data_IF_331543192591
#
_entry.id   IF_331543192591
#
_cell.length_a   1.000
_cell.length_b   1.000
_cell.length_c   1.000
_cell.angle_alpha   90.00
_cell.angle_beta   90.00
_cell.angle_gamma   90.00
#
_symmetry.space_group_name_H-M   'P 1'
#
loop_
_entity.id
_entity.type
_entity.pdbx_description
1 polymer ?
#
# COMPACT_ATOMS: atom_id res chain seq x y z
N UNK A 1 -8.91 60.58 -4.85
CA UNK A 1 -8.15 61.51 -5.71
C UNK A 1 -6.92 61.94 -4.70
N UNK A 2 -5.67 61.89 -4.58
CA UNK A 2 -4.02 62.83 -4.39
C UNK A 2 -4.09 63.08 -2.91
N UNK A 3 -2.87 61.57 -2.76
CA UNK A 3 -1.43 62.18 -2.44
C UNK A 3 -1.48 63.04 -1.50
N UNK A 4 -0.55 62.22 -0.15
CA UNK A 4 0.81 62.02 0.36
C UNK A 4 1.51 63.61 0.18
N UNK A 5 2.15 63.27 1.85
CA UNK A 5 3.57 64.57 2.10
C UNK A 5 3.55 63.85 3.29
N UNK A 6 4.55 63.30 3.45
CA UNK A 6 6.12 63.31 3.36
C UNK A 6 7.22 63.91 4.65
N UNK A 7 7.81 62.84 5.19
CA UNK A 7 9.02 63.40 5.68
C UNK A 7 9.61 64.30 7.04
N UNK A 8 10.66 64.12 7.68
CA UNK A 8 11.78 64.62 7.98
C UNK A 8 11.84 64.49 9.50
N UNK A 9 13.32 64.37 10.14
CA UNK A 9 13.57 64.05 11.73
C UNK A 9 14.44 65.53 11.65
N UNK A 10 14.61 65.10 13.40
CA UNK A 10 15.93 65.89 14.10
C UNK A 10 15.77 65.72 15.49
N UNK A 11 16.30 65.04 16.29
CA UNK A 11 16.76 65.08 17.61
C UNK A 11 16.46 65.12 19.02
N UNK A 12 17.07 64.48 19.74
CA UNK A 12 18.27 64.94 21.03
C UNK A 12 18.31 63.83 22.12
N UNK A 13 19.90 63.28 22.54
CA UNK A 13 20.61 63.13 23.68
C UNK A 13 19.58 61.70 23.89
N UNK A 14 20.09 60.65 24.98
CA UNK A 14 21.70 59.91 24.84
C UNK A 14 21.60 59.19 25.95
N UNK A 15 22.25 58.41 26.23
CA UNK A 15 22.51 57.37 26.78
C UNK A 15 23.38 56.00 26.48
N UNK A 16 24.11 55.35 26.85
CA UNK A 16 25.42 54.64 26.83
C UNK A 16 25.27 53.26 25.61
N UNK A 17 26.39 52.88 25.33
CA UNK A 17 26.96 51.61 24.17
C UNK A 17 26.58 50.76 25.08
N UNK A 18 25.79 49.62 25.12
CA UNK A 18 25.62 48.43 25.66
C UNK A 18 25.62 48.01 24.26
N UNK A 19 26.92 47.15 23.92
CA UNK A 19 27.59 45.85 23.52
C UNK A 19 26.36 45.14 23.28
N UNK A 20 25.46 44.76 22.25
CA UNK A 20 24.38 43.79 21.67
C UNK A 20 25.75 42.49 22.19
N UNK A 21 25.46 41.63 23.03
CA UNK A 21 25.93 40.62 22.91
C UNK A 21 25.21 39.56 22.41
N UNK A 22 25.41 39.30 20.50
CA UNK A 22 24.81 38.07 20.22
C UNK A 22 24.84 36.43 21.06
N UNK A 23 24.37 36.71 21.91
CA UNK A 23 23.60 35.40 22.37
C UNK A 23 23.83 34.34 21.36
N UNK A 24 24.09 33.08 21.01
CA UNK A 24 23.60 32.17 19.94
C UNK A 24 22.87 31.33 20.83
N UNK A 25 22.08 31.23 20.95
CA UNK A 25 21.02 30.15 21.41
C UNK A 25 21.06 29.26 20.58
N UNK A 26 22.02 28.51 20.90
CA UNK A 26 22.80 26.98 20.68
C UNK A 26 21.45 26.09 20.85
N UNK A 27 20.25 25.48 19.90
CA UNK A 27 18.95 24.68 19.51
C UNK A 27 19.40 23.24 20.77
N UNK A 28 18.86 22.98 21.99
CA UNK A 28 19.56 22.23 23.08
C UNK A 28 19.42 20.52 22.28
N UNK A 29 20.48 19.87 22.13
CA UNK A 29 20.06 18.69 21.43
C UNK A 29 18.86 17.65 22.24
N UNK A 30 18.20 16.98 21.43
CA UNK A 30 17.30 16.15 21.40
C UNK A 30 18.41 14.99 22.68
N UNK A 31 17.34 14.23 23.50
CA UNK A 31 17.88 13.08 24.40
C UNK A 31 18.44 12.45 23.64
N UNK A 32 17.68 11.70 22.32
CA UNK A 32 18.30 10.74 21.32
C UNK A 32 19.50 11.68 20.59
N UNK A 33 19.67 12.80 19.70
CA UNK A 33 20.97 13.19 19.85
C UNK A 33 21.93 13.05 19.95
N UNK A 34 21.79 13.96 21.53
CA UNK A 34 22.73 13.42 22.45
C UNK A 34 23.50 12.23 22.99
N UNK A 35 22.84 11.20 23.06
CA UNK A 35 23.15 9.58 23.39
C UNK A 35 23.48 8.94 22.31
N UNK A 36 22.98 9.24 21.31
CA UNK A 36 23.30 8.45 19.85
C UNK A 36 24.14 9.24 18.96
N UNK A 37 24.91 10.55 18.83
CA UNK A 37 25.84 11.20 19.15
C UNK A 37 27.07 10.82 20.39
N UNK A 38 26.87 10.36 21.06
CA UNK A 38 28.06 9.85 22.27
C UNK A 38 28.47 11.25 22.88
N UNK A 39 27.82 12.97 23.04
CA UNK A 39 28.16 13.67 23.26
C UNK A 39 28.33 14.16 24.43
N UNK A 40 28.39 13.39 25.64
CA UNK A 40 28.14 13.52 26.61
C UNK A 40 28.46 11.60 27.83
N UNK A 41 29.77 11.64 27.91
CA UNK A 41 30.53 10.43 28.60
C UNK A 41 29.89 9.73 29.72
N UNK A 42 28.98 10.81 30.43
CA UNK A 42 28.38 10.37 31.60
C UNK A 42 27.02 9.55 31.77
N UNK A 43 26.22 10.01 29.89
CA UNK A 43 25.39 9.20 30.22
C UNK A 43 25.32 7.77 29.60
N UNK A 44 26.42 7.20 29.09
CA UNK A 44 26.74 5.93 28.92
C UNK A 44 27.27 5.19 30.42
N UNK A 45 27.07 4.53 30.86
CA UNK A 45 27.62 3.33 31.79
C UNK A 45 28.34 2.28 31.20
N UNK A 46 29.37 1.90 31.82
CA UNK A 46 30.43 0.64 31.63
C UNK A 46 30.41 -0.65 32.30
N UNK A 47 30.14 -1.43 32.01
CA UNK A 47 30.75 -2.77 33.07
C UNK A 47 31.74 -2.94 33.42
N UNK A 48 32.70 -2.66 32.51
CA UNK A 48 34.24 -2.62 32.49
C UNK A 48 35.05 -1.35 31.77
N UNK A 49 36.34 -1.53 32.06
CA UNK A 49 37.25 -0.58 31.05
C UNK A 49 36.90 1.12 31.84
N UNK A 50 37.88 1.58 30.84
CA UNK A 50 37.95 3.48 31.35
C UNK A 50 37.00 4.04 30.08
N UNK A 51 35.69 4.90 30.24
CA UNK A 51 35.28 5.48 29.63
C UNK A 51 36.25 6.96 29.65
N UNK A 52 36.21 8.05 28.75
CA UNK A 52 36.85 8.83 28.25
C UNK A 52 35.55 10.19 27.26
N UNK A 53 36.19 11.01 27.32
CA UNK A 53 35.98 11.97 26.09
C UNK A 53 36.79 11.63 24.90
N UNK A 54 36.30 11.96 23.83
CA UNK A 54 37.03 12.18 22.59
C UNK A 54 37.18 13.37 22.30
N UNK A 55 38.23 14.39 21.05
CA UNK A 55 37.59 14.81 20.31
C UNK A 55 38.15 14.80 18.73
N UNK A 56 38.43 13.34 19.32
CA UNK A 56 37.98 12.83 17.50
C UNK A 56 36.30 12.52 17.32
N UNK A 57 35.76 12.47 16.35
CA UNK A 57 34.44 12.20 15.97
C UNK A 57 33.93 12.19 14.79
N UNK A 58 33.35 11.55 14.63
CA UNK A 58 32.48 11.49 12.74
C UNK A 58 31.00 12.39 12.61
N UNK A 59 30.49 12.84 13.94
CA UNK A 59 29.64 13.88 13.85
C UNK A 59 29.42 14.67 15.51
N UNK A 60 28.83 16.11 15.39
CA UNK A 60 28.78 16.44 16.19
C UNK A 60 30.07 17.21 17.01
N UNK A 61 30.11 16.98 18.36
CA UNK A 61 31.14 17.68 19.28
C UNK A 61 32.00 17.03 19.63
N UNK A 62 31.54 15.94 19.95
CA UNK A 62 32.45 15.08 20.78
C UNK A 62 32.01 13.07 20.79
N UNK A 63 33.13 12.37 21.20
CA UNK A 63 32.93 10.81 20.98
C UNK A 63 33.09 10.45 22.12
N UNK A 64 32.27 8.81 22.43
CA UNK A 64 32.86 8.61 23.49
C UNK A 64 34.12 7.27 23.24
N UNK A 65 34.96 7.43 24.17
CA UNK A 65 36.34 6.71 24.14
C UNK A 65 36.23 5.89 25.60
N UNK A 66 36.65 4.42 24.94
CA UNK A 66 36.63 3.23 25.94
C UNK A 66 38.06 2.65 25.75
N UNK A 67 39.09 2.46 26.54
CA UNK A 67 40.02 1.32 26.63
C UNK A 67 39.84 0.53 28.08
N UNK A 68 41.09 -0.26 28.46
CA UNK A 68 41.76 -1.43 29.37
C UNK A 68 40.45 -2.16 29.63
N UNK A 69 39.63 -2.90 28.49
CA UNK A 69 38.91 -3.59 28.28
C UNK A 69 38.73 -5.10 27.60
N UNK A 70 38.69 -6.25 27.88
CA UNK A 70 38.50 -7.22 26.63
C UNK A 70 36.73 -7.72 26.59
N UNK A 71 36.28 -7.36 27.26
CA UNK A 71 34.28 -7.53 27.11
C UNK A 71 34.36 -6.22 27.89
N UNK A 72 33.13 -5.39 27.88
CA UNK A 72 32.37 -4.22 28.09
C UNK A 72 31.38 -4.35 27.58
N UNK A 73 29.97 -3.66 28.27
CA UNK A 73 28.38 -3.09 28.07
C UNK A 73 28.65 -1.86 28.44
N UNK A 74 28.30 -1.25 27.40
CA UNK A 74 27.96 -0.07 27.21
C UNK A 74 26.81 0.37 27.13
N UNK A 75 25.36 0.70 28.54
CA UNK A 75 24.45 1.18 28.50
C UNK A 75 24.20 2.45 28.74
N UNK A 76 23.22 2.62 27.76
CA UNK A 76 22.39 4.11 27.68
C UNK A 76 21.76 4.47 28.71
N UNK A 77 20.91 5.90 29.20
CA UNK A 77 20.26 5.96 29.77
C UNK A 77 18.63 5.90 29.41
N UNK A 78 17.61 5.44 30.17
CA UNK A 78 16.08 5.18 29.14
C UNK A 78 15.93 6.66 28.30
N UNK A 79 15.90 6.02 27.11
CA UNK A 79 15.48 7.08 26.04
C UNK A 79 13.58 6.89 25.91
N UNK A 80 13.45 8.11 25.56
CA UNK A 80 11.91 8.19 24.61
C UNK A 80 11.97 7.94 23.68
N UNK A 81 10.60 8.12 23.02
CA UNK A 81 10.31 7.48 21.42
C UNK A 81 11.08 8.02 20.59
N UNK A 82 11.94 7.04 19.98
CA UNK A 82 12.48 6.83 18.92
C UNK A 82 12.48 7.79 17.99
N UNK A 83 13.33 8.15 16.86
CA UNK A 83 12.49 8.84 15.77
C UNK A 83 13.41 8.17 15.04
N UNK A 84 12.99 8.17 13.39
CA UNK A 84 13.59 7.54 12.05
C UNK A 84 14.15 6.37 12.48
N UNK A 85 13.58 5.33 12.84
CA UNK A 85 13.73 3.97 13.09
C UNK A 85 13.82 3.09 12.14
N UNK A 86 14.56 2.29 11.47
CA UNK A 86 14.88 1.89 10.09
C UNK A 86 15.16 0.37 10.46
N UNK A 87 15.07 -0.47 9.25
CA UNK A 87 15.63 -2.17 9.37
C UNK A 87 17.52 -2.34 9.43
N UNK A 88 18.12 -1.14 9.32
CA UNK A 88 19.46 -1.38 9.84
C UNK A 88 19.81 -0.15 10.39
N UNK A 89 20.72 -0.61 11.94
CA UNK A 89 21.52 0.54 12.63
C UNK A 89 22.57 0.56 11.92
N UNK A 90 23.47 1.82 12.26
CA UNK A 90 24.70 1.77 11.93
C UNK A 90 25.07 2.45 13.23
N UNK A 91 26.86 2.74 13.67
CA UNK A 91 27.67 2.77 14.61
C UNK A 91 29.15 3.29 13.66
N UNK A 92 30.07 4.08 14.06
CA UNK A 92 31.04 4.40 13.43
C UNK A 92 31.77 3.74 14.68
N UNK A 93 32.85 3.31 14.41
CA UNK A 93 34.54 2.89 14.88
C UNK A 93 35.39 3.21 14.81
N UNK A 94 36.41 3.80 15.72
CA UNK A 94 37.84 3.90 15.73
C UNK A 94 38.64 3.03 16.42
N UNK A 95 39.13 2.31 16.00
CA UNK A 95 39.96 1.45 17.12
C UNK A 95 41.31 1.67 17.16
N UNK A 96 42.19 1.63 17.96
CA UNK A 96 43.91 2.01 18.08
C UNK A 96 44.51 1.20 17.76
N UNK A 97 44.26 -0.33 17.15
CA UNK A 97 45.28 -1.42 15.99
C UNK A 97 44.03 -2.03 15.85
N UNK A 98 44.31 -2.87 14.37
CA UNK A 98 44.05 -3.60 13.48
C UNK A 98 43.58 -4.82 14.41
N UNK A 99 41.88 -5.26 14.47
CA UNK A 99 42.13 -6.75 15.91
C UNK A 99 42.18 -8.18 14.90
N UNK A 100 43.11 -8.79 15.39
CA UNK A 100 42.76 -10.75 15.35
C UNK A 100 41.72 -10.94 15.42
N UNK A 101 40.36 -10.56 16.45
CA UNK A 101 39.22 -11.12 16.39
C UNK A 101 38.67 -9.90 17.36
N UNK A 102 37.51 -9.73 17.48
CA UNK A 102 36.48 -8.73 18.08
C UNK A 102 35.64 -8.72 17.78
N UNK A 103 34.16 -7.72 18.25
CA UNK A 103 32.67 -7.93 17.79
C UNK A 103 31.90 -7.00 18.74
N UNK A 104 31.36 -6.42 17.84
CA UNK A 104 30.10 -5.53 18.96
C UNK A 104 29.02 -5.81 18.52
N UNK A 105 28.07 -6.10 19.68
CA UNK A 105 26.61 -6.74 19.91
C UNK A 105 25.24 -5.02 20.01
N UNK A 106 24.36 -5.47 19.82
CA UNK A 106 22.98 -4.65 20.18
C UNK A 106 22.13 -5.13 20.61
N UNK A 107 22.07 -4.88 21.65
CA UNK A 107 20.71 -5.11 22.35
C UNK A 107 19.81 -4.01 22.67
N UNK A 108 18.60 -4.43 23.18
CA UNK A 108 17.95 -3.04 23.29
C UNK A 108 16.66 -3.72 24.61
N UNK A 109 16.11 -3.26 25.71
CA UNK A 109 15.25 -3.58 26.42
C UNK A 109 14.16 -2.27 27.22
N UNK A 110 13.26 -2.53 26.64
CA UNK A 110 12.04 -1.79 27.56
C UNK A 110 11.17 -2.25 27.38
N UNK A 111 10.66 -2.53 28.69
CA UNK A 111 9.20 -3.10 29.68
C UNK A 111 8.30 -3.06 28.69
N UNK A 112 8.11 -1.37 28.65
CA UNK A 112 6.74 -0.48 28.23
C UNK A 112 6.78 -1.22 26.64
N UNK A 113 7.84 -1.58 25.26
CA UNK A 113 7.48 -2.67 24.42
C UNK A 113 7.32 -4.15 24.39
N UNK A 114 7.62 -4.54 25.76
CA UNK A 114 7.86 -6.20 25.86
C UNK A 114 8.87 -6.88 25.53
N UNK A 115 10.01 -5.49 25.31
CA UNK A 115 11.64 -5.73 24.97
C UNK A 115 12.31 -6.66 26.18
N UNK A 116 12.75 -7.53 26.46
CA UNK A 116 13.99 -8.12 27.38
C UNK A 116 15.16 -8.20 27.08
N UNK A 117 16.23 -7.45 27.16
CA UNK A 117 17.88 -7.53 25.93
C UNK A 117 17.89 -8.15 24.79
N UNK A 118 16.71 -8.02 23.87
CA UNK A 118 16.23 -7.97 23.11
C UNK A 118 17.08 -8.07 21.91
N UNK A 119 17.99 -9.23 21.27
CA UNK A 119 19.07 -9.10 20.53
C UNK A 119 18.92 -8.25 19.43
N UNK A 120 19.60 -7.39 18.83
CA UNK A 120 19.46 -6.51 17.64
C UNK A 120 20.12 -7.08 16.70
N UNK A 121 21.49 -7.05 16.51
CA UNK A 121 22.42 -7.73 15.61
C UNK A 121 24.30 -7.52 16.21
N UNK A 122 25.00 -7.61 15.21
CA UNK A 122 26.43 -7.85 15.90
C UNK A 122 27.11 -7.90 14.31
N UNK A 123 28.25 -7.35 14.55
CA UNK A 123 29.36 -6.73 13.70
C UNK A 123 30.51 -7.18 13.82
N UNK A 124 31.40 -7.50 13.03
CA UNK A 124 32.83 -7.99 13.59
C UNK A 124 33.53 -6.69 13.56
N UNK A 125 34.54 -6.69 14.42
CA UNK A 125 35.65 -6.03 14.17
C UNK A 125 37.10 -6.23 13.78
N UNK A 126 37.15 -7.89 13.35
CA UNK A 126 38.19 -8.18 12.71
C UNK A 126 38.86 -7.54 11.57
N UNK A 127 39.81 -7.73 11.20
CA UNK A 127 40.99 -7.37 10.40
C UNK A 127 40.01 -5.73 9.80
N UNK A 128 39.51 -4.36 10.66
CA UNK A 128 39.10 -3.48 10.29
C UNK A 128 40.68 -2.88 10.62
N UNK A 129 40.81 -1.20 9.65
CA UNK A 129 42.09 -0.84 9.58
C UNK A 129 41.96 -0.03 11.27
N UNK A 130 43.56 0.20 11.70
CA UNK A 130 43.78 0.89 13.30
C UNK A 130 43.63 2.41 11.95
N UNK A 131 43.36 2.84 12.92
CA UNK A 131 43.36 4.65 13.20
C UNK A 131 42.71 5.29 12.07
N UNK A 132 41.68 4.72 11.94
CA UNK A 132 40.57 5.16 10.83
C UNK A 132 39.12 4.60 11.30
N UNK A 133 38.02 5.68 11.20
CA UNK A 133 36.90 5.56 11.02
C UNK A 133 36.53 4.03 10.12
N UNK A 134 35.80 2.99 10.94
CA UNK A 134 34.73 2.10 9.79
C UNK A 134 33.27 2.32 10.75
N UNK A 135 31.92 2.03 9.52
CA UNK A 135 30.52 2.19 9.51
C UNK A 135 30.09 0.60 10.30
N UNK A 136 30.10 0.16 11.54
CA UNK A 136 29.44 -1.08 11.41
C UNK A 136 27.82 -1.01 11.14
N UNK A 137 27.56 -2.25 10.82
CA UNK A 137 25.77 -1.90 10.58
C UNK A 137 25.61 -3.03 11.20
N UNK A 138 24.06 -2.79 11.46
CA UNK A 138 23.65 -3.90 12.14
C UNK A 138 22.13 -4.18 11.43
N UNK A 139 21.49 -5.40 11.00
CA UNK A 139 19.87 -5.61 10.53
C UNK A 139 19.46 -5.31 11.78
N UNK A 140 18.20 -4.61 11.94
CA UNK A 140 17.26 -4.75 12.97
C UNK A 140 15.73 -5.90 12.62
N UNK A 141 15.93 -6.58 13.28
CA UNK A 141 14.81 -7.48 13.00
C UNK A 141 13.62 -6.87 12.94
N UNK A 142 12.57 -7.29 11.94
CA UNK A 142 11.48 -6.11 11.74
C UNK A 142 10.03 -6.33 12.96
N UNK A 143 10.76 -7.84 14.01
CA UNK A 143 9.72 -7.41 15.33
C UNK A 143 10.03 -6.51 16.01
N UNK A 144 11.44 -6.69 16.26
CA UNK A 144 11.99 -5.21 16.74
C UNK A 144 11.59 -3.85 16.43
N UNK A 145 12.01 -3.57 15.04
CA UNK A 145 11.59 -2.51 14.49
C UNK A 145 10.07 -2.06 14.33
N UNK A 146 9.69 -2.92 14.48
CA UNK A 146 8.07 -2.52 14.78
C UNK A 146 7.94 -2.35 16.45
N UNK A 147 8.35 -2.67 17.22
CA UNK A 147 8.55 -2.65 18.51
C UNK A 147 9.45 -1.15 18.95
N UNK A 148 10.17 -1.19 18.35
CA UNK A 148 10.79 0.91 18.78
C UNK A 148 10.43 1.75 17.97
N UNK A 149 9.47 1.47 16.65
CA UNK A 149 8.31 2.47 16.29
C UNK A 149 7.23 2.57 17.39
N UNK A 150 7.05 2.11 18.33
CA UNK A 150 6.32 2.71 19.25
C UNK A 150 6.29 3.68 20.27
N UNK A 151 5.48 4.20 20.93
CA UNK A 151 5.88 5.20 21.95
C UNK A 151 6.33 4.25 23.42
N UNK A 152 7.39 5.30 24.04
CA UNK A 152 7.97 4.72 25.19
C UNK A 152 8.69 5.86 25.64
N UNK A 153 8.87 5.32 27.24
CA UNK A 153 10.03 6.20 27.92
C UNK A 153 11.11 5.73 28.81
N UNK A 154 11.29 3.93 28.17
CA UNK A 154 12.01 3.38 29.57
C UNK A 154 12.73 2.42 28.54
N UNK A 155 12.84 3.01 27.47
CA UNK A 155 14.28 2.12 26.60
C UNK A 155 15.50 2.11 26.52
N UNK A 156 16.05 1.39 26.66
CA UNK A 156 17.54 1.44 26.58
C UNK A 156 18.87 0.60 25.87
N UNK A 157 19.40 1.12 25.36
CA UNK A 157 20.47 0.52 24.11
C UNK A 157 21.50 0.21 24.78
N UNK A 158 21.55 -0.70 24.50
CA UNK A 158 23.19 -1.66 25.34
C UNK A 158 24.22 -2.71 24.27
N UNK A 159 25.05 -1.38 24.03
CA UNK A 159 26.40 -2.00 22.86
C UNK A 159 27.26 -2.97 24.10
N UNK A 160 27.59 -4.20 23.70
CA UNK A 160 28.54 -5.32 23.92
C UNK A 160 29.87 -5.09 22.97
N UNK A 161 30.93 -5.25 23.79
CA UNK A 161 32.18 -4.51 23.21
C UNK A 161 33.05 -5.92 23.45
N UNK A 162 33.71 -6.52 22.63
CA UNK A 162 35.04 -8.03 22.70
C UNK A 162 35.89 -7.11 21.54
N UNK A 163 37.49 -7.06 22.76
CA UNK A 163 37.98 -6.52 21.33
C UNK A 163 39.35 -6.75 22.46
N UNK A 164 40.84 -6.54 21.68
CA UNK A 164 42.22 -7.09 22.52
C UNK A 164 42.42 -5.94 23.46
N UNK A 165 42.52 -6.18 24.68
CA UNK A 165 42.94 -5.28 25.45
C UNK A 165 43.88 -4.17 25.01
N UNK A 166 43.68 -2.89 25.20
CA UNK A 166 44.50 -1.81 24.67
C UNK A 166 44.60 -0.24 25.71
N UNK A 167 45.67 0.06 25.82
CA UNK A 167 45.95 1.88 26.65
C UNK A 167 45.26 2.41 25.96
N UNK A 168 45.06 2.19 24.20
CA UNK A 168 44.47 3.54 23.85
C UNK A 168 43.34 3.37 23.64
N UNK A 169 42.41 4.66 23.51
CA UNK A 169 41.20 4.06 23.58
C UNK A 169 40.26 3.83 22.17
N UNK A 170 39.40 3.09 21.70
CA UNK A 170 37.99 2.24 21.22
C UNK A 170 37.26 3.26 21.27
N UNK A 171 37.10 4.24 20.18
CA UNK A 171 36.26 5.18 19.62
C UNK A 171 35.14 4.70 19.08
N UNK A 172 33.55 5.53 19.92
CA UNK A 172 32.50 4.79 19.20
C UNK A 172 32.10 6.59 18.86
N UNK A 173 31.13 6.78 17.79
CA UNK A 173 30.19 7.66 17.52
C UNK A 173 29.02 7.59 16.36
N UNK A 174 28.41 8.65 16.31
CA UNK A 174 27.37 8.20 15.26
C UNK A 174 26.57 7.07 14.93
N UNK A 175 25.76 6.35 16.50
CA UNK A 175 24.63 5.78 16.81
C UNK A 175 23.83 6.48 15.91
N UNK A 176 23.41 5.61 14.55
CA UNK A 176 21.87 5.78 13.99
C UNK A 176 21.09 4.80 12.76
N UNK A 177 19.96 4.92 12.51
CA UNK A 177 19.24 4.10 12.06
C UNK A 177 19.79 4.51 10.25
N UNK A 178 20.35 3.38 9.52
CA UNK A 178 20.85 3.51 8.50
C UNK A 178 19.82 2.52 7.57
N UNK A 179 19.71 2.63 5.95
CA UNK A 179 18.82 1.58 5.71
C UNK A 179 17.39 1.72 5.64
N UNK A 180 16.93 2.90 5.86
CA UNK A 180 15.83 3.42 5.08
C UNK A 180 17.20 4.37 4.20
N UNK A 181 17.50 4.24 3.13
CA UNK A 181 17.09 4.75 1.69
C UNK A 181 15.75 5.67 2.33
N UNK A 182 16.26 7.53 2.14
CA UNK A 182 14.67 7.66 1.13
C UNK A 182 14.80 6.26 -0.04
N UNK A 183 13.95 5.70 0.26
CA UNK A 183 13.30 5.13 -0.82
C UNK A 183 13.15 6.59 -1.92
N UNK A 184 13.66 6.43 -3.18
CA UNK A 184 13.76 7.91 -3.84
C UNK A 184 12.56 8.49 -3.89
N UNK A 185 12.69 9.70 -2.87
CA UNK A 185 11.29 10.27 -2.03
C UNK A 185 10.04 9.53 -3.01
N UNK A 186 9.51 8.47 -2.63
CA UNK A 186 8.62 7.29 -3.92
C UNK A 186 8.53 8.01 -5.29
N UNK A 187 9.24 7.82 -6.33
CA UNK A 187 9.33 8.65 -7.50
C UNK A 187 10.77 9.51 -7.62
N UNK A 188 11.48 9.86 -6.93
CA UNK A 188 12.83 10.38 -7.82
C UNK A 188 13.33 9.46 -9.02
N UNK A 189 13.29 10.14 -10.00
CA UNK A 189 13.63 9.82 -11.44
C UNK A 189 12.68 9.22 -11.83
N UNK A 190 11.43 9.08 -11.64
CA UNK A 190 10.06 8.42 -12.44
C UNK A 190 9.82 9.58 -13.32
N UNK A 191 9.64 9.24 -14.83
CA UNK A 191 9.46 10.04 -15.98
C UNK A 191 7.73 10.37 -15.36
N UNK A 192 7.36 10.49 -14.50
CA UNK A 192 6.06 10.03 -14.16
C UNK A 192 5.64 11.13 -13.21
N UNK A 193 4.77 11.87 -13.19
CA UNK A 193 4.10 12.86 -11.91
C UNK A 193 3.07 12.29 -11.64
N UNK A 194 2.72 12.48 -10.00
CA UNK A 194 1.92 11.93 -9.18
C UNK A 194 1.30 13.16 -8.72
N UNK A 195 0.12 13.88 -9.06
CA UNK A 195 -0.54 14.95 -8.32
C UNK A 195 -1.56 14.37 -6.91
N UNK A 196 -0.80 14.63 -6.01
CA UNK A 196 -1.83 14.21 -4.79
C UNK A 196 -2.52 15.20 -3.95
N UNK A 197 -3.81 15.37 -3.90
CA UNK A 197 -4.49 15.73 -2.91
C UNK A 197 -5.31 14.91 -1.89
N UNK A 198 -5.03 15.81 -0.34
CA UNK A 198 -5.90 14.79 0.17
C UNK A 198 -7.29 15.69 1.63
N UNK A 199 -7.76 14.97 2.32
CA UNK A 199 -8.55 15.25 3.19
C UNK A 199 -8.28 15.78 4.72
N UNK A 200 -8.57 16.33 5.70
CA UNK A 200 -8.17 16.50 6.61
C UNK A 200 -7.89 15.13 7.41
N UNK A 201 -6.77 14.37 7.88
CA UNK A 201 -6.11 13.55 8.74
C UNK A 201 -6.83 12.01 8.34
N UNK A 202 -6.51 12.35 6.99
CA UNK A 202 -5.67 10.74 6.20
C UNK A 202 -4.44 10.47 6.98
N UNK A 203 -4.11 9.50 6.91
CA UNK A 203 -2.64 9.10 7.39
C UNK A 203 -1.58 9.17 6.64
N UNK A 204 -0.70 9.63 7.06
CA UNK A 204 0.49 10.17 6.23
C UNK A 204 1.44 8.49 5.97
N UNK A 205 1.43 7.94 6.60
CA UNK A 205 2.10 6.39 6.30
C UNK A 205 1.46 6.04 5.17
N UNK A 206 0.10 5.50 5.51
CA UNK A 206 -0.68 5.34 4.10
C UNK A 206 -0.70 5.81 2.69
N UNK A 207 -0.84 7.40 2.77
CA UNK A 207 -0.30 8.04 1.75
C UNK A 207 0.83 7.66 1.13
N UNK A 208 1.93 7.37 2.26
CA UNK A 208 3.25 7.15 1.36
C UNK A 208 3.34 5.94 0.55
N UNK A 209 2.98 5.10 1.21
CA UNK A 209 3.01 3.76 0.39
C UNK A 209 2.20 3.73 -0.73
N UNK A 210 0.82 4.44 -0.63
CA UNK A 210 -0.31 4.72 -2.21
C UNK A 210 1.28 5.14 -2.83
N UNK A 211 1.45 6.44 -2.55
CA UNK A 211 2.36 7.21 -3.64
C UNK A 211 3.45 5.96 -4.07
N UNK A 212 4.28 5.39 -3.52
CA UNK A 212 5.47 4.67 -3.51
C UNK A 212 4.83 3.20 -4.46
N UNK A 213 3.38 2.57 -3.96
CA UNK A 213 2.65 1.85 -4.93
C UNK A 213 2.77 2.18 -6.64
N UNK A 214 1.53 3.77 -6.62
CA UNK A 214 1.79 3.97 -7.98
C UNK A 214 3.22 4.11 -8.82
N UNK A 215 4.52 4.83 -8.08
CA UNK A 215 5.85 5.11 -8.76
C UNK A 215 6.75 4.07 -9.12
N UNK A 216 6.37 2.46 -8.35
CA UNK A 216 6.70 1.48 -8.72
C UNK A 216 5.63 0.46 -9.55
N UNK A 217 4.71 0.95 -9.87
CA UNK A 217 3.83 -0.32 -10.68
C UNK A 217 3.30 0.68 -12.29
N UNK A 218 3.13 2.09 -12.19
CA UNK A 218 2.83 2.29 -12.95
C UNK A 218 3.51 2.77 -14.51
N UNK A 219 5.19 3.01 -14.19
CA UNK A 219 5.92 3.04 -15.11
C UNK A 219 6.03 1.61 -16.06
N UNK A 220 5.31 0.39 -15.24
CA UNK A 220 5.50 -0.93 -16.05
C UNK A 220 3.94 -1.16 -16.43
N UNK A 221 3.21 -0.54 -15.77
CA UNK A 221 1.68 -0.62 -16.55
C UNK A 221 1.69 0.29 -17.72
N UNK A 222 2.01 1.47 -17.52
CA UNK A 222 2.45 2.04 -19.35
C UNK A 222 3.19 1.77 -20.30
N UNK A 223 4.05 0.74 -20.07
CA UNK A 223 5.17 0.33 -20.70
C UNK A 223 4.80 -0.61 -21.44
N UNK A 224 3.51 -1.66 -20.60
CA UNK A 224 3.43 -2.82 -21.13
C UNK A 224 1.96 -2.64 -21.96
N UNK A 225 1.58 -1.98 -21.77
CA UNK A 225 -0.43 -2.11 -21.95
C UNK A 225 -0.16 -0.52 -23.10
N UNK A 226 0.36 0.89 -22.24
CA UNK A 226 -0.17 1.61 -22.94
C UNK A 226 0.89 2.86 -23.29
N UNK A 227 1.99 2.91 -24.23
CA UNK A 227 3.31 3.82 -24.02
C UNK A 227 2.67 5.20 -24.22
N UNK A 228 1.21 5.26 -24.25
CA UNK A 228 0.53 7.07 -24.42
C UNK A 228 0.36 7.32 -23.63
N UNK A 229 0.08 6.97 -22.45
CA UNK A 229 -1.09 6.62 -20.91
C UNK A 229 -0.04 8.44 -20.48
N UNK A 230 -1.21 9.26 -19.88
CA UNK A 230 -0.72 9.90 -19.20
C UNK A 230 0.76 10.45 -18.13
N UNK A 231 1.64 11.30 -18.53
CA UNK A 231 2.31 10.70 -17.48
C UNK A 231 2.32 11.79 -16.61
N UNK A 232 1.47 12.36 -16.28
CA UNK A 232 0.57 12.99 -15.16
C UNK A 232 -0.72 12.50 -14.63
N UNK A 233 -0.77 11.67 -13.23
CA UNK A 233 -2.07 11.28 -12.87
C UNK A 233 -2.35 12.26 -11.12
N UNK A 234 -3.63 12.16 -11.40
CA UNK A 234 -3.83 12.19 -9.89
C UNK A 234 -4.20 11.06 -8.86
N UNK A 235 -4.27 11.37 -7.95
CA UNK A 235 -4.77 10.65 -6.36
C UNK A 235 -4.77 11.44 -5.53
N UNK A 236 -6.09 11.29 -5.36
CA UNK A 236 -7.40 12.56 -4.84
C UNK A 236 -7.87 11.22 -3.22
N UNK A 237 -7.30 11.38 -2.23
CA UNK A 237 -8.45 10.82 -1.27
C UNK A 237 -9.12 11.36 -0.78
N UNK A 238 -10.54 11.10 -0.70
CA UNK A 238 -12.56 11.52 -0.53
C UNK A 238 -13.23 11.03 0.68
N UNK A 239 -13.95 11.37 0.39
CA UNK A 239 -15.11 11.01 2.05
C UNK A 239 -16.20 10.46 0.60
N UNK A 240 -16.44 10.67 -0.27
CA UNK A 240 -17.54 9.96 -1.13
C UNK A 240 -17.95 8.25 -0.80
N UNK A 241 -18.74 7.91 -0.59
CA UNK A 241 -19.29 6.34 -0.64
C UNK A 241 -18.15 5.70 -1.60
N UNK A 242 -17.90 4.21 -1.33
CA UNK A 242 -17.53 3.25 -2.44
C UNK A 242 -15.89 3.18 -1.82
N UNK A 243 -14.94 2.29 -2.51
CA UNK A 243 -13.92 1.74 -2.33
C UNK A 243 -12.78 2.81 -3.08
N UNK A 244 -12.77 2.91 -4.02
CA UNK A 244 -12.02 3.66 -4.99
C UNK A 244 -12.76 3.90 -6.38
N UNK A 245 -12.71 4.97 -7.37
CA UNK A 245 -12.71 4.70 -9.00
C UNK A 245 -11.76 5.62 -9.41
N UNK A 246 -11.53 5.63 -10.95
CA UNK A 246 -10.29 6.37 -11.56
C UNK A 246 -11.45 7.39 -12.98
N UNK A 247 -11.19 8.68 -12.72
CA UNK A 247 -11.87 9.14 -13.98
C UNK A 247 -10.81 10.34 -14.69
N UNK A 248 -10.74 10.49 -15.67
CA UNK A 248 -10.15 12.02 -16.55
C UNK A 248 -8.87 12.23 -15.89
N UNK A 249 -7.73 11.05 -15.77
CA UNK A 249 -6.19 10.75 -15.55
C UNK A 249 -6.81 11.18 -13.57
N UNK A 250 -6.99 11.41 -13.03
CA UNK A 250 -7.24 10.80 -11.69
C UNK A 250 -7.67 9.94 -10.92
N UNK A 251 -7.25 9.42 -10.12
CA UNK A 251 -7.99 8.13 -8.91
C UNK A 251 -8.38 8.72 -8.07
N UNK A 252 -9.53 7.99 -7.28
CA UNK A 252 -10.18 8.40 -5.83
C UNK A 252 -10.43 7.54 -4.93
N UNK A 253 -9.69 7.61 -4.10
CA UNK A 253 -10.19 6.86 -2.87
C UNK A 253 -10.55 7.58 -1.29
N UNK A 254 -11.57 6.35 -1.07
CA UNK A 254 -12.47 6.37 -0.06
C UNK A 254 -11.50 6.69 1.70
N UNK A 255 -11.28 7.67 2.04
CA UNK A 255 -10.77 7.88 3.05
C UNK A 255 -10.77 6.41 4.07
N UNK A 256 -12.12 6.51 4.75
CA UNK A 256 -12.78 5.83 5.63
C UNK A 256 -12.15 4.25 5.05
N UNK A 257 -12.55 3.41 3.92
CA UNK A 257 -12.19 2.27 3.44
C UNK A 257 -10.31 2.69 3.44
N UNK A 258 -9.47 3.11 3.55
CA UNK A 258 -7.97 3.41 3.55
C UNK A 258 -7.99 3.35 4.97
N UNK A 259 -8.27 3.80 5.83
CA UNK A 259 -8.19 4.12 7.44
C UNK A 259 -8.72 2.98 7.93
N UNK A 260 -9.65 1.99 7.40
CA UNK A 260 -10.00 0.46 7.75
C UNK A 260 -9.29 -0.67 7.33
N UNK A 261 -8.96 -0.46 6.27
CA UNK A 261 -7.80 -1.57 5.47
C UNK A 261 -6.08 -0.66 5.16
N UNK A 262 -5.60 -0.40 5.99
CA UNK A 262 -4.29 0.69 5.96
C UNK A 262 -3.16 -0.37 5.08
N UNK A 263 -3.42 -1.78 4.95
CA UNK A 263 -2.32 -2.67 3.71
C UNK A 263 -2.99 -2.40 2.46
N UNK A 264 -4.42 -1.85 2.24
CA UNK A 264 -4.72 -2.17 0.52
C UNK A 264 -4.61 -1.79 -0.21
N UNK A 265 -3.23 -0.96 -0.23
CA UNK A 265 -2.33 0.59 -0.75
C UNK A 265 -2.40 -0.13 -2.23
N UNK A 266 -2.82 -1.93 -2.89
CA UNK A 266 -2.49 -2.11 -3.83
C UNK A 266 -3.96 -2.21 -4.81
N UNK A 267 -5.16 -1.50 -4.02
CA UNK A 267 -6.38 -0.63 -4.57
C UNK A 267 -5.77 0.28 -5.75
N UNK A 268 -4.27 0.73 -5.39
CA UNK A 268 -4.20 2.06 -6.54
C UNK A 268 -3.29 1.44 -7.17
N UNK A 269 -2.53 0.15 -7.80
CA UNK A 269 -2.68 -1.02 -8.76
C UNK A 269 -3.95 -1.09 -9.98
N UNK A 270 -5.18 -0.79 -9.19
CA UNK A 270 -6.14 -1.72 -9.83
C UNK A 270 -6.71 0.27 -10.66
N UNK A 271 -6.87 1.11 -9.67
CA UNK A 271 -7.50 2.22 -9.81
C UNK A 271 -6.31 2.94 -11.33
N UNK A 272 -5.23 3.13 -11.06
CA UNK A 272 -4.12 3.54 -11.69
C UNK A 272 -3.74 2.47 -13.16
N UNK A 273 -4.92 1.45 -12.89
CA UNK A 273 -4.69 0.79 -14.65
C UNK A 273 -5.59 1.27 -15.63
N UNK A 274 -6.91 1.72 -15.06
CA UNK A 274 -8.33 2.18 -15.51
C UNK A 274 -7.71 3.94 -16.59
N UNK A 275 -6.56 4.38 -16.34
CA UNK A 275 -5.51 5.35 -16.29
C UNK A 275 -5.19 5.14 -17.83
N UNK A 276 -4.19 3.79 -17.56
CA UNK A 276 -3.50 3.46 -18.67
C UNK A 276 -4.77 2.80 -20.34
N UNK A 277 -5.28 2.04 -19.34
CA UNK A 277 -6.86 1.56 -20.24
C UNK A 277 -7.32 2.62 -21.41
N UNK A 278 -7.62 4.16 -20.83
CA UNK A 278 -7.84 5.00 -21.76
C UNK A 278 -9.06 4.53 -22.97
N UNK A 279 -9.82 4.38 -22.61
CA UNK A 279 -10.92 3.64 -23.52
C UNK A 279 -11.77 4.35 -24.36
N UNK A 280 -11.78 4.44 -25.60
CA UNK A 280 -12.44 5.29 -26.18
C UNK A 280 -14.27 4.49 -26.28
N UNK A 281 -14.96 5.16 -26.54
CA UNK A 281 -16.46 5.12 -26.21
C UNK A 281 -16.55 3.63 -25.36
N UNK A 282 -18.15 3.21 -25.60
CA UNK A 282 -18.14 2.01 -24.83
C UNK A 282 -17.93 0.90 -25.15
N UNK A 283 -16.90 0.13 -23.93
CA UNK A 283 -16.32 -1.15 -23.96
C UNK A 283 -17.11 -2.08 -23.03
N UNK A 284 -16.70 -3.28 -23.20
CA UNK A 284 -17.49 -4.39 -21.79
C UNK A 284 -16.90 -4.16 -20.67
N UNK A 285 -18.19 -3.22 -19.72
CA UNK A 285 -16.88 -3.19 -18.64
C UNK A 285 -16.32 -4.57 -17.77
N UNK A 286 -16.80 -5.73 -17.71
CA UNK A 286 -15.91 -6.47 -17.01
C UNK A 286 -14.84 -6.99 -17.59
N UNK A 287 -14.64 -7.15 -18.71
CA UNK A 287 -13.21 -6.59 -19.36
C UNK A 287 -11.97 -5.58 -18.90
N UNK A 288 -12.71 -4.25 -18.63
CA UNK A 288 -12.11 -3.48 -17.76
C UNK A 288 -11.73 -3.71 -16.76
N UNK A 289 -12.96 -3.40 -15.53
CA UNK A 289 -12.43 -4.55 -14.27
C UNK A 289 -11.58 -5.46 -14.15
N UNK A 290 -11.94 -6.91 -15.10
CA UNK A 290 -10.88 -8.17 -15.15
C UNK A 290 -9.51 -7.66 -15.33
N UNK A 291 -9.41 -7.02 -16.55
CA UNK A 291 -8.01 -6.41 -16.67
C UNK A 291 -7.17 -5.52 -15.60
N UNK A 292 -8.07 -5.05 -14.51
CA UNK A 292 -7.46 -3.94 -13.54
C UNK A 292 -7.08 -4.74 -12.52
N UNK A 293 -7.93 -6.04 -12.03
CA UNK A 293 -7.60 -7.08 -11.02
C UNK A 293 -6.27 -7.96 -11.27
N UNK A 294 -6.59 -8.28 -12.86
CA UNK A 294 -5.35 -9.07 -13.48
C UNK A 294 -3.83 -8.58 -13.00
N UNK A 295 -3.93 -7.06 -13.37
CA UNK A 295 -2.37 -6.57 -13.45
C UNK A 295 -2.46 -5.83 -11.67
N UNK A 296 -3.25 -6.05 -10.40
CA UNK A 296 -3.42 -6.06 -9.52
C UNK A 296 -2.65 -7.04 -8.70
N UNK A 297 -3.21 -8.08 -9.44
CA UNK A 297 -2.80 -9.83 -8.80
C UNK A 297 -1.45 -9.80 -9.38
N UNK A 298 -0.87 -9.50 -10.60
CA UNK A 298 0.65 -9.20 -10.75
C UNK A 298 1.75 -8.54 -10.57
N UNK A 299 1.18 -7.42 -9.91
CA UNK A 299 1.93 -6.12 -9.92
C UNK A 299 1.90 -5.71 -8.25
N UNK A 300 0.61 -6.15 -7.98
CA UNK A 300 0.54 -5.83 -6.29
C UNK A 300 1.92 -6.00 -5.20
N UNK A 301 2.01 -5.04 -4.65
CA UNK A 301 3.14 -4.80 -3.59
C UNK A 301 2.71 -5.34 -2.34
N UNK A 302 1.22 -5.33 -1.53
CA UNK A 302 0.60 -5.66 -0.34
C UNK A 302 -0.63 -6.39 -0.71
N UNK A 303 -0.70 -6.95 -1.93
CA UNK A 303 -1.54 -7.94 -1.67
C UNK A 303 -1.90 -9.30 -1.09
N UNK A 304 -1.17 -10.00 -0.25
CA UNK A 304 -0.75 -11.09 0.16
C UNK A 304 -1.04 -10.57 2.07
N UNK A 305 -0.15 -9.41 2.51
CA UNK A 305 -0.88 -8.79 3.41
C UNK A 305 -1.99 -8.03 3.67
N UNK A 306 -2.23 -7.88 2.42
CA UNK A 306 -3.78 -7.04 2.68
C UNK A 306 -4.86 -8.08 2.64
N UNK A 307 -4.45 -9.88 2.67
CA UNK A 307 -5.31 -10.68 2.62
C UNK A 307 -5.94 -10.53 1.10
N UNK A 308 -5.29 -9.77 0.03
CA UNK A 308 -6.17 -9.96 -1.01
C UNK A 308 -6.18 -10.73 -2.31
N UNK A 309 -6.60 -11.61 -2.95
CA UNK A 309 -5.81 -12.49 -4.32
C UNK A 309 -7.11 -12.69 -5.11
N UNK A 310 -7.29 -12.63 -6.74
CA UNK A 310 -8.24 -12.97 -7.21
C UNK A 310 -8.53 -14.51 -6.54
N UNK A 311 -9.66 -15.57 -7.18
CA UNK A 311 -9.87 -16.33 -7.09
C UNK A 311 -9.25 -17.18 -7.69
N UNK A 312 -8.60 -18.47 -7.04
CA UNK A 312 -7.45 -19.77 -7.30
C UNK A 312 -8.49 -20.95 -8.55
N UNK A 313 -9.84 -20.36 -9.26
CA UNK A 313 -11.00 -21.18 -9.79
C UNK A 313 -12.70 -20.54 -9.59
N UNK A 314 -13.19 -21.60 -10.39
CA UNK A 314 -14.79 -21.39 -10.32
C UNK A 314 -15.36 -21.64 -9.51
N UNK A 315 -16.34 -20.91 -8.28
CA UNK A 315 -17.26 -21.38 -7.27
C UNK A 315 -18.41 -21.09 -8.19
N UNK A 316 -19.38 -21.55 -7.54
CA UNK A 316 -20.72 -21.54 -7.77
C UNK A 316 -21.64 -20.58 -7.04
N UNK A 317 -22.15 -19.64 -8.06
CA UNK A 317 -22.38 -18.38 -7.89
C UNK A 317 -21.50 -16.88 -8.39
N UNK A 318 -20.24 -17.01 -8.85
CA UNK A 318 -19.57 -16.63 -9.49
C UNK A 318 -19.83 -16.28 -11.23
N UNK A 319 -19.54 -15.36 -11.72
CA UNK A 319 -19.92 -15.13 -13.06
C UNK A 319 -18.28 -14.20 -13.86
N UNK A 320 -17.97 -14.18 -15.01
CA UNK A 320 -17.17 -13.27 -15.30
C UNK A 320 -17.58 -12.07 -15.53
N UNK A 321 -18.81 -12.23 -16.05
CA UNK A 321 -19.78 -10.26 -16.20
C UNK A 321 -19.56 -9.64 -14.97
N UNK A 322 -19.48 -9.93 -13.98
CA UNK A 322 -19.18 -9.35 -12.51
C UNK A 322 -17.57 -8.56 -12.49
N UNK A 323 -16.76 -8.77 -13.54
CA UNK A 323 -15.64 -7.82 -13.91
C UNK A 323 -14.86 -8.51 -12.36
N UNK A 324 -13.78 -7.53 -12.16
CA UNK A 324 -12.88 -7.78 -11.08
C UNK A 324 -11.86 -9.24 -10.69
N UNK A 325 -11.87 -9.65 -9.60
CA UNK A 325 -11.29 -11.32 -9.83
C UNK A 325 -11.99 -12.17 -10.36
N UNK A 326 -13.19 -12.27 -10.54
CA UNK A 326 -14.03 -13.51 -11.40
C UNK A 326 -13.41 -12.98 -12.89
N UNK A 327 -13.11 -11.62 -13.36
CA UNK A 327 -12.89 -11.64 -14.72
C UNK A 327 -11.61 -12.37 -14.64
N UNK A 328 -10.28 -11.71 -13.78
CA UNK A 328 -9.23 -11.81 -14.33
C UNK A 328 -9.01 -13.24 -13.94
N UNK A 329 -9.36 -14.23 -12.66
CA UNK A 329 -9.02 -15.49 -12.66
C UNK A 329 -9.42 -15.91 -14.09
N UNK A 330 -10.50 -15.93 -15.08
CA UNK A 330 -10.73 -16.08 -15.80
C UNK A 330 -9.79 -16.08 -16.94
N UNK A 331 -9.15 -14.90 -16.84
CA UNK A 331 -8.10 -14.67 -18.24
C UNK A 331 -6.90 -15.26 -17.64
N UNK A 332 -6.43 -15.84 -16.39
CA UNK A 332 -5.51 -16.21 -16.24
C UNK A 332 -5.65 -17.65 -16.26
N UNK A 333 -7.10 -18.69 -16.37
CA UNK A 333 -7.15 -19.72 -16.58
C UNK A 333 -7.40 -19.92 -18.26
N UNK A 334 -7.38 -19.23 -18.90
CA UNK A 334 -7.60 -18.99 -20.29
C UNK A 334 -6.18 -18.79 -21.48
N UNK A 335 -5.24 -17.77 -20.52
CA UNK A 335 -3.57 -18.02 -20.80
C UNK A 335 -3.64 -19.65 -20.35
N UNK A 336 -3.55 -20.06 -19.20
CA UNK A 336 -3.07 -21.07 -19.01
C UNK A 336 -3.44 -22.48 -20.11
N UNK A 337 -4.86 -22.82 -20.76
CA UNK A 337 -5.21 -23.29 -21.44
C UNK A 337 -5.13 -23.07 -22.77
N UNK A 338 -5.13 -22.33 -23.39
CA UNK A 338 -5.28 -21.90 -24.45
C UNK A 338 -4.42 -21.01 -25.11
N UNK A 339 -3.69 -20.40 -24.54
CA UNK A 339 -2.87 -18.96 -25.08
C UNK A 339 -0.94 -19.67 -24.38
N UNK A 340 -0.56 -20.33 -23.77
CA UNK A 340 0.41 -20.84 -23.56
C UNK A 340 1.56 -20.64 -24.73
N UNK A 341 2.57 -19.22 -23.56
CA UNK A 341 3.63 -18.99 -24.77
C UNK A 341 3.22 -18.05 -25.89
N UNK A 342 1.61 -17.67 -25.75
CA UNK A 342 0.98 -16.27 -26.49
C UNK A 342 1.12 -14.99 -25.86
N UNK A 343 0.77 -13.76 -26.11
CA UNK A 343 0.72 -12.98 -25.64
C UNK A 343 -0.25 -13.44 -24.47
N UNK A 344 -0.27 -12.79 -23.05
CA UNK A 344 -1.30 -12.70 -22.43
C UNK A 344 -2.62 -12.53 -23.25
N UNK A 345 -4.08 -12.96 -22.66
CA UNK A 345 -5.06 -12.40 -23.22
C UNK A 345 -5.37 -10.57 -22.34
N UNK A 346 -5.72 -11.05 -21.54
CA UNK A 346 -5.58 -9.03 -20.75
C UNK A 346 -4.91 -7.91 -21.65
N UNK A 347 -3.71 -8.50 -22.12
CA UNK A 347 -3.10 -7.25 -23.09
C UNK A 347 -3.65 -7.50 -24.41
N UNK A 348 -3.76 -8.29 -25.11
CA UNK A 348 -4.32 -8.86 -25.82
C UNK A 348 -5.82 -7.79 -26.36
N UNK A 349 -6.37 -8.46 -25.19
CA UNK A 349 -8.48 -7.26 -24.66
C UNK A 349 -7.79 -5.80 -24.68
N UNK A 350 -6.88 -5.43 -24.15
CA UNK A 350 -6.38 -4.22 -23.83
C UNK A 350 -5.93 -3.20 -25.08
N UNK A 351 -5.13 -4.09 -26.01
CA UNK A 351 -4.86 -3.33 -27.45
C UNK A 351 -6.57 -3.48 -28.23
N UNK A 352 -7.15 -4.50 -28.30
CA UNK A 352 -8.31 -4.28 -29.18
C UNK A 352 -9.69 -3.45 -28.21
N UNK A 353 -9.47 -3.34 -27.18
CA UNK A 353 -10.45 -2.64 -26.80
C UNK A 353 -9.55 -1.01 -27.16
N UNK A 354 -8.55 -0.39 -26.75
CA UNK A 354 -8.17 0.94 -27.39
C UNK A 354 -8.15 1.13 -28.69
N UNK A 355 -8.29 0.22 -29.44
CA UNK A 355 -8.19 -0.05 -31.03
C UNK A 355 -9.67 0.35 -31.14
N UNK A 356 -10.75 0.24 -30.47
CA UNK A 356 -12.15 0.01 -30.59
C UNK A 356 -12.63 -1.22 -31.43
N UNK A 357 -12.06 -2.01 -31.14
CA UNK A 357 -12.50 -3.06 -32.90
C UNK A 357 -13.05 -4.68 -31.64
N UNK A 358 -12.75 -4.15 -31.06
CA UNK A 358 -13.82 -5.69 -29.85
C UNK A 358 -15.24 -6.59 -30.40
N UNK A 359 -15.45 -7.53 -30.49
CA UNK A 359 -16.59 -7.98 -30.37
C UNK A 359 -16.53 -8.91 -30.00
N UNK A 360 -18.02 -9.85 -30.04
CA UNK A 360 -17.96 -11.53 -29.62
C UNK A 360 -17.08 -12.36 -30.56
N UNK A 361 -16.68 -11.74 -31.87
CA UNK A 361 -15.52 -12.69 -32.62
C UNK A 361 -14.12 -12.59 -31.99
N UNK A 362 -13.79 -11.70 -31.33
CA UNK A 362 -12.28 -11.45 -30.52
C UNK A 362 -12.05 -12.65 -29.79
N UNK A 363 -12.92 -13.22 -28.87
CA UNK A 363 -12.43 -14.63 -27.97
C UNK A 363 -12.35 -15.93 -29.35
N UNK A 364 -12.90 -15.73 -30.17
CA UNK A 364 -13.21 -17.22 -31.03
C UNK A 364 -11.57 -16.72 -31.68
N UNK A 365 -11.56 -15.54 -32.33
CA UNK A 365 -10.08 -15.34 -32.48
C UNK A 365 -9.14 -15.47 -31.91
N UNK A 366 -9.25 -15.52 -30.66
CA UNK A 366 -8.05 -15.38 -29.46
C UNK A 366 -8.23 -17.13 -29.42
N UNK A 367 -8.90 -17.66 -29.01
CA UNK A 367 -9.17 -19.10 -28.18
C UNK A 367 -9.86 -20.28 -29.38
N UNK A 368 -10.18 -19.66 -30.30
CA UNK A 368 -11.13 -20.58 -31.09
C UNK A 368 -12.35 -21.00 -30.75
N UNK A 369 -12.83 -20.56 -29.41
CA UNK A 369 -14.17 -20.43 -28.69
C UNK A 369 -15.03 -19.62 -28.76
N UNK A 370 -16.36 -19.20 -28.35
CA UNK A 370 -17.03 -18.21 -28.35
C UNK A 370 -16.62 -18.29 -26.41
N UNK A 371 -17.17 -17.01 -25.88
CA UNK A 371 -17.16 -16.60 -24.49
C UNK A 371 -17.65 -17.10 -23.48
N UNK A 372 -18.81 -17.68 -23.95
CA UNK A 372 -20.13 -19.11 -23.37
C UNK A 372 -19.61 -20.32 -22.84
N UNK A 373 -18.82 -20.87 -24.24
CA UNK A 373 -18.47 -21.76 -24.55
C UNK A 373 -16.66 -22.22 -23.17
N UNK A 374 -16.17 -21.34 -23.61
CA UNK A 374 -14.93 -20.57 -23.01
C UNK A 374 -15.25 -20.97 -21.39
N UNK A 375 -16.49 -20.01 -20.73
CA UNK A 375 -16.77 -19.93 -19.00
C UNK A 375 -17.68 -21.80 -18.89
N UNK A 376 -18.70 -22.21 -19.58
CA UNK A 376 -18.91 -23.23 -19.54
C UNK A 376 -17.29 -24.37 -18.84
N UNK A 377 -16.08 -24.13 -19.99
CA UNK A 377 -15.14 -25.08 -19.65
C UNK A 377 -14.41 -24.87 -18.22
N UNK A 378 -13.97 -23.63 -18.47
CA UNK A 378 -13.49 -22.38 -17.37
C UNK A 378 -14.33 -23.28 -15.99
N UNK A 379 -15.89 -23.76 -16.06
CA UNK A 379 -16.41 -24.23 -14.52
C UNK A 379 -16.68 -25.24 -14.51
N UNK A 380 -15.82 -26.32 -15.80
CA UNK A 380 -16.28 -27.46 -15.48
C UNK A 380 -17.67 -28.39 -15.84
N UNK A 381 -18.54 -27.18 -16.74
CA UNK A 381 -19.56 -27.38 -16.88
C UNK A 381 -20.55 -27.42 -16.06
N UNK A 382 -20.15 -26.55 -14.46
CA UNK A 382 -20.77 -27.06 -13.51
C UNK A 382 -21.84 -25.19 -13.61
N UNK A 383 -21.59 -24.31 -14.41
CA UNK A 383 -22.35 -23.12 -14.52
C UNK A 383 -23.82 -23.67 -15.58
N UNK A 384 -24.73 -22.76 -14.65
CA UNK A 384 -25.46 -22.71 -15.71
C UNK A 384 -25.89 -22.50 -16.67
N UNK A 385 -26.64 -23.27 -17.96
CA UNK A 385 -26.62 -22.73 -18.84
C UNK A 385 -27.88 -21.29 -19.32
N UNK A 386 -27.55 -20.32 -20.07
CA UNK A 386 -28.12 -19.42 -19.72
C UNK A 386 -29.78 -20.16 -20.60
N UNK A 387 -31.00 -19.87 -19.79
CA UNK A 387 -32.37 -20.01 -20.19
C UNK A 387 -32.91 -19.64 -21.48
N UNK A 388 -33.53 -20.36 -22.53
CA UNK A 388 -34.11 -20.04 -23.61
C UNK A 388 -35.46 -19.00 -23.12
N UNK A 389 -36.27 -19.42 -22.04
CA UNK A 389 -37.85 -18.97 -22.13
C UNK A 389 -37.75 -18.72 -20.53
N UNK A 390 -38.95 -18.10 -20.22
CA UNK A 390 -39.28 -17.59 -19.00
C UNK A 390 -39.28 -16.46 -19.03
N UNK A 391 -39.35 -15.46 -17.55
CA UNK A 391 -39.11 -14.27 -17.57
C UNK A 391 -38.35 -14.04 -17.68
N UNK A 392 -37.86 -12.46 -17.52
CA UNK A 392 -36.44 -11.64 -17.89
C UNK A 392 -36.55 -10.72 -16.77
N UNK A 393 -35.36 -11.00 -16.02
CA UNK A 393 -34.86 -9.53 -15.27
C UNK A 393 -33.61 -8.68 -16.20
N UNK A 394 -33.54 -7.49 -15.77
CA UNK A 394 -32.72 -6.43 -16.26
C UNK A 394 -32.22 -5.39 -15.00
N UNK A 395 -31.20 -5.38 -15.12
CA UNK A 395 -29.45 -3.95 -14.61
C UNK A 395 -30.77 -2.71 -14.02
N UNK A 396 -31.53 -2.41 -14.74
CA UNK A 396 -32.37 -0.99 -14.91
C UNK A 396 -33.40 -0.72 -15.10
N UNK A 397 -34.06 0.09 -14.82
CA UNK A 397 -35.44 0.65 -15.10
C UNK A 397 -35.66 0.30 -16.13
N UNK A 398 -37.11 0.45 -16.89
CA UNK A 398 -37.70 0.60 -18.17
C UNK A 398 -36.84 -0.64 -19.37
N UNK A 399 -36.70 -1.69 -18.98
CA UNK A 399 -36.18 -3.22 -19.52
C UNK A 399 -34.61 -2.50 -20.07
N UNK A 400 -33.95 -2.02 -19.69
CA UNK A 400 -32.65 -1.49 -19.51
C UNK A 400 -31.55 -2.20 -19.20
N UNK A 401 -30.09 -1.86 -19.29
CA UNK A 401 -28.99 -2.38 -19.60
C UNK A 401 -28.88 -3.87 -19.64
N UNK A 402 -28.14 -4.57 -18.42
CA UNK A 402 -28.00 -6.29 -19.42
C UNK A 402 -29.35 -6.81 -18.81
N UNK A 403 -29.56 -8.01 -19.64
CA UNK A 403 -31.01 -8.75 -19.56
C UNK A 403 -30.70 -10.42 -18.97
N UNK A 404 -31.26 -10.85 -17.92
CA UNK A 404 -30.69 -12.28 -17.76
C UNK A 404 -32.89 -12.98 -18.07
N UNK A 405 -32.49 -13.94 -18.68
CA UNK A 405 -33.62 -14.92 -18.29
C UNK A 405 -33.94 -16.28 -17.42
N UNK A 406 -34.27 -15.88 -16.97
CA UNK A 406 -34.92 -17.22 -15.74
C UNK A 406 -36.23 -17.82 -16.14
N UNK A 407 -36.08 -19.36 -16.33
CA UNK A 407 -37.15 -20.52 -16.40
C UNK A 407 -37.61 -20.49 -14.64
N UNK A 408 -38.14 -21.29 -14.80
CA UNK A 408 -39.28 -21.69 -14.02
C UNK A 408 -38.00 -22.14 -12.71
N UNK A 409 -38.51 -21.89 -11.54
CA UNK A 409 -37.75 -22.55 -10.24
C UNK A 409 -37.36 -21.30 -9.38
N UNK A 410 -36.61 -21.95 -8.24
CA UNK A 410 -36.62 -20.71 -7.00
C UNK A 410 -34.72 -20.69 -7.30
N UNK A 411 -34.71 -19.23 -7.21
CA UNK A 411 -33.26 -19.02 -7.33
C UNK A 411 -32.99 -17.48 -6.25
N UNK A 412 -32.04 -18.49 -5.43
CA UNK A 412 -31.38 -17.47 -4.10
C UNK A 412 -30.08 -17.33 -4.80
N UNK A 413 -29.44 -15.82 -4.06
CA UNK A 413 -27.94 -15.34 -4.19
C UNK A 413 -26.85 -16.06 -4.98
N UNK A 414 -27.17 -16.90 -4.71
CA UNK A 414 -26.16 -18.17 -5.79
C UNK A 414 -26.10 -18.21 -6.60
N UNK A 415 -27.26 -19.15 -6.56
CA UNK A 415 -28.13 -19.17 -8.45
C UNK A 415 -28.01 -18.19 -9.15
N UNK A 416 -28.93 -17.29 -8.75
CA UNK A 416 -28.74 -15.40 -9.29
C UNK A 416 -27.01 -15.64 -9.99
N UNK A 417 -26.40 -15.83 -8.42
CA UNK A 417 -24.97 -15.02 -9.36
C UNK A 417 -24.28 -15.80 -10.55
N UNK A 418 -24.63 -17.13 -9.88
CA UNK A 418 -24.06 -18.36 -11.31
C UNK A 418 -25.07 -17.85 -12.69
N UNK A 419 -25.77 -17.37 -12.61
CA UNK A 419 -26.02 -16.54 -14.39
C UNK A 419 -26.27 -15.34 -14.22
N UNK A 420 -25.18 -14.70 -13.98
CA UNK A 420 -24.87 -12.97 -14.15
C UNK A 420 -26.00 -12.29 -13.68
N UNK A 421 -26.56 -12.26 -12.45
CA UNK A 421 -27.48 -11.87 -11.55
C UNK A 421 -26.79 -11.12 -10.03
N UNK A 422 -26.48 -9.84 -10.49
CA UNK A 422 -25.87 -9.93 -8.63
C UNK A 422 -27.21 -9.67 -7.39
N UNK A 423 -26.65 -9.59 -6.44
CA UNK A 423 -27.11 -9.26 -5.37
C UNK A 423 -27.90 -7.88 -5.56
N UNK A 424 -29.02 -7.35 -5.31
CA UNK A 424 -29.70 -5.89 -5.32
C UNK A 424 -29.27 -5.85 -6.50
N UNK A 425 -29.30 -6.40 -7.79
CA UNK A 425 -29.14 -5.57 -8.83
C UNK A 425 -30.11 -5.26 -9.45
N UNK A 426 -31.58 -5.98 -9.37
CA UNK A 426 -32.38 -6.16 -10.49
C UNK A 426 -33.17 -4.75 -10.79
N UNK A 427 -33.88 -3.94 -11.22
CA UNK A 427 -34.62 -3.00 -11.25
C UNK A 427 -35.78 -2.56 -12.46
N UNK A 428 -35.90 -3.97 -13.11
CA UNK A 428 -36.76 -4.02 -14.20
C UNK A 428 -37.37 -5.76 -14.31
N UNK A 429 -38.28 -6.13 -14.47
CA UNK A 429 -38.71 -7.34 -14.82
C UNK A 429 -39.73 -7.53 -15.99
N UNK A 430 -39.58 -8.19 -16.98
CA UNK A 430 -40.33 -8.73 -18.17
C UNK A 430 -41.49 -10.00 -17.42
N UNK A 431 -42.98 -10.22 -17.45
CA UNK A 431 -43.63 -11.33 -16.92
C UNK A 431 -43.78 -11.85 -18.05
N UNK A 432 -44.10 -12.68 -18.76
CA UNK A 432 -44.66 -13.29 -19.94
C UNK A 432 -46.09 -13.78 -19.45
N UNK A 433 -47.30 -13.74 -20.26
CA UNK A 433 -48.48 -14.81 -19.81
C UNK A 433 -48.23 -15.99 -19.53
N UNK A 434 -48.85 -16.20 -18.35
CA UNK A 434 -48.81 -17.65 -18.14
C UNK A 434 -47.62 -17.43 -16.91
N UNK A 435 -46.45 -16.57 -16.38
CA UNK A 435 -45.76 -16.70 -15.74
C UNK A 435 -46.15 -15.77 -14.24
N UNK A 436 -45.85 -15.99 -13.02
CA UNK A 436 -45.43 -15.80 -11.70
C UNK A 436 -44.50 -15.62 -11.33
N UNK A 437 -43.85 -14.15 -10.50
CA UNK A 437 -42.76 -14.28 -10.33
C UNK A 437 -42.70 -13.87 -9.05
N UNK A 438 -42.26 -13.70 -7.70
CA UNK A 438 -41.94 -13.63 -6.37
C UNK A 438 -40.56 -13.44 -6.17
N UNK A 439 -40.51 -12.10 -5.77
CA UNK A 439 -39.32 -11.62 -5.30
C UNK A 439 -39.50 -10.88 -3.79
N UNK A 440 -37.93 -11.28 -3.27
CA UNK A 440 -37.77 -11.45 -2.03
C UNK A 440 -36.32 -10.42 -1.62
N UNK A 441 -36.42 -9.84 -0.43
CA UNK A 441 -35.44 -8.51 0.00
C UNK A 441 -34.31 -9.25 0.62
N UNK A 442 -34.54 -10.68 1.60
CA UNK A 442 -33.90 -11.23 2.00
C UNK A 442 -33.58 -12.99 1.54
N UNK A 443 -32.71 -13.53 1.51
CA UNK A 443 -31.72 -14.51 1.06
C UNK A 443 -32.03 -15.63 2.43
N UNK A 444 -32.47 -17.12 2.13
CA UNK A 444 -33.44 -17.42 1.20
C UNK A 444 -34.61 -17.10 1.34
N UNK A 445 -35.41 -16.27 0.47
CA UNK A 445 -37.20 -16.22 -0.04
C UNK A 445 -37.65 -15.98 1.23
N UNK A 446 -37.22 -15.20 1.71
CA UNK A 446 -37.57 -14.56 3.61
C UNK A 446 -37.82 -12.90 3.28
N UNK A 447 -38.25 -12.66 4.30
CA UNK A 447 -38.57 -11.01 4.28
C UNK A 447 -39.69 -10.55 3.67
N UNK A 448 -39.86 -9.19 3.20
CA UNK A 448 -40.43 -9.18 2.86
C UNK A 448 -40.80 -8.82 1.11
N UNK A 449 -41.98 -9.75 0.18
CA UNK A 449 -41.82 -10.26 -0.78
C UNK A 449 -42.84 -9.18 -1.41
N UNK A 450 -42.88 -9.40 -2.77
CA UNK A 450 -43.93 -9.04 -4.31
C UNK A 450 -44.03 -9.50 -5.32
N UNK A 451 -44.96 -9.90 -5.75
CA UNK A 451 -45.80 -10.92 -6.70
C UNK A 451 -46.09 -10.04 -7.90
N UNK A 452 -45.12 -10.26 -9.39
CA UNK A 452 -45.32 -9.67 -10.51
C UNK A 452 -46.10 -11.00 -11.22
N UNK A 453 -47.29 -10.43 -12.12
CA UNK A 453 -47.94 -11.12 -12.96
C UNK A 453 -48.14 -10.93 -14.13
N UNK A 454 -47.65 -9.48 -14.57
CA UNK A 454 -47.16 -8.99 -15.48
C UNK A 454 -45.93 -7.83 -15.52
N UNK A 455 -45.42 -7.29 -16.70
CA UNK A 455 -43.97 -6.51 -16.84
C UNK A 455 -44.32 -5.34 -15.64
N UNK A 456 -43.31 -5.33 -15.00
CA UNK A 456 -42.83 -4.52 -14.44
C UNK A 456 -41.60 -3.40 -14.59
N UNK A 457 -41.63 -2.15 -15.41
CA UNK A 457 -41.10 -1.06 -15.68
C UNK A 457 -39.94 -0.14 -14.64
N UNK A 458 -40.46 -0.52 -13.54
CA UNK A 458 -39.61 0.27 -12.01
C UNK A 458 -40.32 -0.60 -11.07
N UNK A 459 -39.22 -0.90 -9.75
CA UNK A 459 -40.01 -2.07 -9.01
C UNK A 459 -40.08 -1.09 -7.71
N UNK A 460 -39.70 -0.15 -7.68
CA UNK A 460 -40.32 0.69 -6.61
C UNK A 460 -39.16 0.61 -5.13
N UNK A 461 -40.24 0.05 -4.32
CA UNK A 461 -39.12 -0.34 -2.83
C UNK A 461 -38.62 -1.52 -3.09
N UNK A 462 -38.49 -2.20 -4.14
CA UNK A 462 -37.71 -3.32 -4.30
C UNK A 462 -36.61 -3.19 -5.19
N UNK A 463 -36.55 -1.98 -6.16
CA UNK A 463 -35.50 -1.59 -6.87
C UNK A 463 -34.09 -1.75 -6.07
N UNK A 464 -33.14 -2.72 -6.70
CA UNK A 464 -31.71 -2.99 -6.47
C UNK A 464 -32.35 -3.39 -5.18
N UNK A 465 -32.95 -4.17 -4.51
CA UNK A 465 -33.23 -4.75 -3.16
C UNK A 465 -33.18 -6.07 -3.26
N UNK A 466 -33.37 -6.62 -4.39
CA UNK A 466 -33.75 -8.13 -4.88
C UNK A 466 -32.64 -9.33 -4.16
N UNK A 467 -33.05 -10.32 -3.17
CA UNK A 467 -31.91 -11.24 -2.95
C UNK A 467 -32.14 -12.99 -3.45
N UNK A 468 -33.96 -12.70 -3.87
CA UNK A 468 -34.11 -13.98 -3.82
C UNK A 468 -35.01 -14.22 -4.91
N UNK A 469 -35.74 -15.13 -5.77
CA UNK A 469 -36.46 -15.19 -6.68
C UNK A 469 -37.48 -16.68 -7.13
N UNK A 470 -38.60 -16.06 -6.95
CA UNK A 470 -39.22 -17.91 -7.37
C UNK A 470 -39.70 -17.39 -8.37
N UNK A 471 -39.91 -18.54 -9.40
CA UNK A 471 -40.85 -17.98 -11.10
C UNK A 471 -41.72 -19.03 -11.19
N UNK A 472 -42.71 -19.38 -11.51
CA UNK A 472 -43.95 -19.98 -11.28
C UNK A 472 -44.61 -20.37 -12.88
#
# INVERSE_FOLDING_TARGET
>A
MLASWALGACAVAGAPLDEDRTGTAALALTQQERVFGFEDVADWTASSGIRESSALHTEGAAALGLRSFTYAELTSPALSTLSGVTDELALDIRLPASPAWGQVQVLVSSPTLGLSRAWLGQASLQGLPANTWSTLAFAVPASIQSALQQSTSDLQITLTLNAPSSGAATVLDHLRFEGGAPAPACGDGSPYTLDVTTVPGFDDEILEDMICTFHSVYPQLVQRFNPAAPTTVGLIITEDPGVAWASNGNTYYNKQHMLDNPLDTDAVVHEIMHIVQSYAGPVPGWIVEGIADYVRDEYGLQNAAAGWSIPSGWTYGAHYLFGYGDAAAFFTWIDATYRVGQTPVADELDDILRAGTYSSQTWVDLTGYDVETLWQQYSNNQAPLPATSGITVYESPGFGGRAVVLDRGQYDVSDMGARAIGNDWISSIQVPPGYTVTVYYDAPFSGTSVQYTADAATLGAMDDQISSIVVE
#
